data_IF_174232274624
#
_entry.id   IF_174232274624
#
_cell.length_a   1.000
_cell.length_b   1.000
_cell.length_c   1.000
_cell.angle_alpha   90.00
_cell.angle_beta   90.00
_cell.angle_gamma   90.00
#
_symmetry.space_group_name_H-M   'P 1'
#
loop_
_entity.id
_entity.type
_entity.pdbx_description
1 polymer ?
#
# COMPACT_ATOMS: atom_id res chain seq x y z
N UNK A 1 54.96 -36.82 1.28
CA UNK A 1 55.14 -37.52 2.70
C UNK A 1 53.22 -37.84 2.64
N UNK A 2 52.71 -39.12 2.70
CA UNK A 2 51.50 -39.78 2.93
C UNK A 2 50.98 -39.20 4.39
N UNK A 3 49.81 -38.37 4.49
CA UNK A 3 48.94 -38.67 5.68
C UNK A 3 47.92 -38.96 5.59
N UNK A 4 47.56 -40.25 5.54
CA UNK A 4 46.41 -41.30 5.91
C UNK A 4 45.43 -40.74 7.10
N UNK A 5 43.87 -40.05 6.77
CA UNK A 5 43.19 -40.36 7.79
C UNK A 5 42.80 -41.62 8.00
N UNK A 6 42.57 -41.97 8.77
CA UNK A 6 41.89 -43.57 9.50
C UNK A 6 40.37 -43.18 10.05
N UNK A 7 39.96 -43.51 9.21
CA UNK A 7 38.30 -44.01 9.28
C UNK A 7 37.72 -44.71 10.87
N UNK A 8 37.54 -44.18 11.81
CA UNK A 8 36.86 -44.88 13.30
C UNK A 8 35.32 -45.49 12.54
N UNK A 9 35.36 -46.71 13.31
CA UNK A 9 34.26 -47.39 12.86
C UNK A 9 32.80 -47.08 13.72
N UNK A 10 31.60 -47.70 13.21
CA UNK A 10 30.44 -46.72 13.54
C UNK A 10 30.02 -47.75 14.33
N UNK A 11 29.17 -47.56 15.60
CA UNK A 11 29.30 -48.17 16.46
C UNK A 11 27.79 -48.28 16.75
N UNK A 12 27.01 -49.16 16.53
CA UNK A 12 25.41 -49.53 16.46
C UNK A 12 25.11 -49.53 17.93
N UNK A 13 24.34 -48.86 18.55
CA UNK A 13 23.63 -49.66 20.16
C UNK A 13 22.31 -49.70 19.65
N UNK A 14 22.23 -51.01 19.60
CA UNK A 14 20.82 -51.87 20.12
C UNK A 14 20.45 -51.02 21.46
N UNK A 15 19.46 -50.09 21.73
CA UNK A 15 18.42 -49.80 22.94
C UNK A 15 17.20 -50.20 22.58
N UNK A 16 17.19 -51.51 23.18
CA UNK A 16 15.97 -52.69 23.33
C UNK A 16 14.80 -51.75 24.41
N UNK A 17 13.54 -51.13 24.19
CA UNK A 17 12.15 -51.46 25.08
C UNK A 17 12.02 -50.63 26.51
N UNK A 18 11.34 -49.71 26.72
CA UNK A 18 10.09 -49.29 27.53
C UNK A 18 9.40 -48.68 26.87
N UNK A 19 7.57 -49.14 26.96
CA UNK A 19 6.58 -48.83 26.41
C UNK A 19 6.18 -47.90 27.79
N UNK A 20 6.09 -46.56 27.73
CA UNK A 20 5.50 -45.56 28.26
C UNK A 20 4.02 -45.88 28.01
N UNK A 21 3.17 -46.25 28.71
CA UNK A 21 1.60 -46.17 28.75
C UNK A 21 1.38 -45.22 28.13
N UNK A 22 0.17 -45.21 27.20
CA UNK A 22 -0.67 -44.09 26.33
C UNK A 22 -1.45 -43.74 27.74
N UNK A 23 -1.38 -43.18 28.43
CA UNK A 23 -2.80 -42.26 29.39
C UNK A 23 -3.87 -41.94 27.79
N UNK A 24 -4.78 -42.71 28.13
CA UNK A 24 -6.06 -42.43 27.37
C UNK A 24 -6.32 -40.78 27.79
N UNK A 25 -6.22 -39.95 26.75
CA UNK A 25 -7.14 -38.54 26.89
C UNK A 25 -8.59 -38.88 26.95
N UNK A 26 -8.94 -38.71 28.51
CA UNK A 26 -10.30 -39.06 28.78
C UNK A 26 -10.89 -38.05 28.37
N UNK A 27 -11.48 -38.25 27.25
CA UNK A 27 -12.98 -36.91 26.78
C UNK A 27 -13.57 -37.03 28.04
N UNK A 28 -13.01 -36.08 29.06
CA UNK A 28 -13.97 -35.55 29.62
C UNK A 28 -15.25 -34.60 29.60
N UNK A 29 -16.30 -34.83 29.27
CA UNK A 29 -17.11 -33.92 28.37
C UNK A 29 -17.64 -34.08 26.79
N UNK A 30 -17.87 -35.04 26.64
CA UNK A 30 -18.10 -35.24 25.40
C UNK A 30 -19.32 -34.97 25.02
N UNK A 31 -20.14 -33.36 25.41
CA UNK A 31 -21.18 -32.99 24.92
C UNK A 31 -20.95 -32.41 23.47
N UNK A 32 -21.43 -33.63 22.66
CA UNK A 32 -21.49 -32.73 21.07
C UNK A 32 -22.55 -31.87 20.54
N UNK A 33 -21.78 -31.24 19.53
CA UNK A 33 -22.33 -30.05 18.88
C UNK A 33 -23.60 -30.76 17.88
N UNK A 34 -24.60 -29.81 17.99
CA UNK A 34 -25.80 -30.38 17.44
C UNK A 34 -25.34 -29.82 15.79
N UNK A 35 -25.52 -30.84 14.76
CA UNK A 35 -25.67 -30.27 13.59
C UNK A 35 -27.03 -28.99 13.13
N UNK A 36 -27.69 -28.74 13.71
CA UNK A 36 -28.43 -27.68 13.87
C UNK A 36 -28.26 -26.49 14.19
N UNK A 37 -27.44 -26.95 15.71
CA UNK A 37 -26.89 -25.39 15.81
C UNK A 37 -25.81 -25.19 15.23
N UNK A 38 -24.77 -25.94 14.91
CA UNK A 38 -23.66 -25.78 13.23
C UNK A 38 -24.70 -24.86 12.55
N UNK A 39 -25.78 -25.37 12.18
CA UNK A 39 -26.43 -24.71 10.92
C UNK A 39 -26.77 -23.71 11.06
N UNK A 40 -27.44 -23.13 12.51
CA UNK A 40 -27.49 -22.22 12.83
C UNK A 40 -26.75 -20.58 13.00
N UNK A 41 -25.75 -21.36 13.16
CA UNK A 41 -24.52 -20.63 13.39
C UNK A 41 -24.18 -20.02 12.44
N UNK A 42 -23.97 -20.83 10.86
CA UNK A 42 -23.38 -20.07 9.53
C UNK A 42 -24.60 -19.59 9.45
N UNK A 43 -25.58 -19.56 9.31
CA UNK A 43 -26.66 -19.25 8.70
C UNK A 43 -26.73 -17.59 9.01
N UNK A 44 -26.30 -17.43 10.24
CA UNK A 44 -26.49 -15.73 11.08
C UNK A 44 -24.93 -15.36 10.93
N UNK A 45 -24.04 -15.95 10.67
CA UNK A 45 -22.71 -15.47 10.38
C UNK A 45 -22.11 -14.98 8.85
N UNK A 46 -22.89 -15.84 8.16
CA UNK A 46 -23.37 -15.41 6.37
C UNK A 46 -24.11 -14.15 6.32
N UNK A 47 -25.16 -13.88 7.07
CA UNK A 47 -25.69 -12.62 6.91
C UNK A 47 -25.13 -11.64 7.50
N UNK A 48 -24.63 -11.55 8.53
CA UNK A 48 -23.55 -10.49 9.26
C UNK A 48 -22.21 -10.72 8.20
N UNK A 49 -21.86 -11.13 7.55
CA UNK A 49 -20.43 -11.08 6.72
C UNK A 49 -20.96 -10.56 5.52
N UNK A 50 -21.90 -11.03 4.71
CA UNK A 50 -22.23 -9.89 4.14
C UNK A 50 -22.77 -8.34 3.91
N UNK A 51 -22.97 -7.98 4.90
CA UNK A 51 -23.11 -6.54 5.23
C UNK A 51 -21.20 -6.02 6.01
N UNK A 52 -21.10 -6.76 6.72
CA UNK A 52 -19.18 -6.58 6.62
C UNK A 52 -18.25 -6.40 6.31
N UNK A 53 -18.67 -6.92 5.28
CA UNK A 53 -17.34 -7.36 4.28
C UNK A 53 -16.97 -6.00 3.57
N UNK A 54 -18.70 -5.46 2.86
CA UNK A 54 -18.24 -4.45 1.70
C UNK A 54 -18.00 -3.06 2.47
N UNK A 55 -18.75 -3.21 3.90
CA UNK A 55 -18.55 -1.98 4.46
C UNK A 55 -16.64 -1.85 5.49
N UNK A 56 -16.06 -3.02 5.18
CA UNK A 56 -15.13 -2.77 6.17
C UNK A 56 -14.01 -2.54 4.86
N UNK A 57 -14.19 -2.73 3.41
CA UNK A 57 -13.48 -2.19 2.67
C UNK A 57 -13.43 -0.83 2.35
N UNK A 58 -14.59 -0.37 2.18
CA UNK A 58 -14.94 0.77 2.32
C UNK A 58 -14.28 1.86 3.11
N UNK A 59 -13.94 1.44 4.26
CA UNK A 59 -13.27 1.78 5.67
C UNK A 59 -11.97 1.76 5.61
N UNK A 60 -11.46 0.56 5.11
CA UNK A 60 -9.64 0.78 4.57
C UNK A 60 -9.38 2.02 3.65
N UNK A 61 -10.14 1.57 2.81
CA UNK A 61 -9.90 2.62 1.19
C UNK A 61 -10.16 3.93 2.02
N UNK A 62 -10.93 4.08 2.50
CA UNK A 62 -11.21 5.94 3.09
C UNK A 62 -9.53 6.04 4.02
N UNK A 63 -9.03 5.00 4.61
CA UNK A 63 -7.93 5.08 5.58
C UNK A 63 -6.81 5.51 4.45
N UNK A 64 -6.57 4.43 3.65
CA UNK A 64 -5.96 4.72 2.45
C UNK A 64 -5.30 5.83 1.72
N UNK A 65 -7.03 6.77 1.74
CA UNK A 65 -6.96 8.11 1.28
C UNK A 65 -6.13 9.22 1.68
N UNK A 66 -6.47 9.18 3.30
CA UNK A 66 -6.31 9.81 4.01
C UNK A 66 -4.60 9.66 4.47
N UNK A 67 -3.97 8.55 4.30
CA UNK A 67 -2.94 8.17 4.40
C UNK A 67 -1.84 8.88 3.09
N UNK A 68 -2.35 8.66 2.18
CA UNK A 68 -1.63 9.11 0.55
C UNK A 68 -2.20 10.92 1.14
N UNK A 69 -3.16 11.51 1.21
CA UNK A 69 -3.12 12.93 1.51
C UNK A 69 -2.16 13.11 2.31
N UNK A 70 -1.70 12.61 3.32
CA UNK A 70 -0.53 13.40 4.68
C UNK A 70 0.52 13.23 3.90
N UNK A 71 1.14 11.83 3.31
CA UNK A 71 2.20 11.59 2.93
C UNK A 71 2.39 12.79 1.33
N UNK A 72 1.57 13.47 0.70
CA UNK A 72 1.57 14.23 -0.30
C UNK A 72 1.29 15.42 0.49
N UNK A 73 1.07 15.82 1.26
CA UNK A 73 1.47 17.10 2.51
C UNK A 73 2.92 17.11 2.73
N UNK A 74 3.11 15.82 3.36
CA UNK A 74 4.43 15.86 3.91
C UNK A 74 5.95 16.25 2.80
N UNK A 75 5.80 15.35 1.24
CA UNK A 75 5.96 15.90 0.13
C UNK A 75 6.61 16.92 0.18
N UNK A 76 5.28 17.92 -0.16
CA UNK A 76 5.08 18.98 -0.43
C UNK A 76 6.06 19.43 0.59
N UNK A 77 5.75 19.60 1.87
CA UNK A 77 6.80 20.62 3.19
C UNK A 77 8.12 20.30 2.74
N UNK A 78 9.35 18.67 2.01
CA UNK A 78 10.05 18.48 1.83
C UNK A 78 10.77 19.59 0.57
N UNK A 79 9.82 19.37 -0.08
CA UNK A 79 10.02 19.90 -1.65
C UNK A 79 10.21 21.39 -1.03
N UNK A 80 9.40 21.91 -0.30
CA UNK A 80 9.67 23.29 0.18
C UNK A 80 10.93 23.83 1.04
N UNK A 81 11.29 22.87 1.55
CA UNK A 81 12.33 22.66 2.36
C UNK A 81 13.70 22.91 1.16
N UNK A 82 13.83 21.67 0.34
CA UNK A 82 14.70 21.79 -0.38
C UNK A 82 14.86 22.82 -1.30
N UNK A 83 13.88 23.62 -1.78
CA UNK A 83 13.74 24.39 -2.47
C UNK A 83 14.50 25.88 -2.09
N UNK A 84 13.92 25.97 -0.89
CA UNK A 84 14.71 27.15 0.29
C UNK A 84 16.13 26.81 0.65
N UNK A 85 16.87 25.43 0.45
CA UNK A 85 18.11 25.45 0.35
C UNK A 85 19.02 25.28 -0.33
N UNK A 86 18.28 25.12 -1.52
CA UNK A 86 19.01 25.14 -2.94
C UNK A 86 18.42 25.87 -4.23
N UNK A 87 17.74 26.91 -3.69
CA UNK A 87 17.04 27.71 -4.56
C UNK A 87 16.30 27.47 -5.49
N UNK A 88 15.81 26.13 -5.70
CA UNK A 88 15.64 25.52 -7.22
C UNK A 88 14.80 24.22 -6.36
N UNK A 89 13.35 23.73 -7.22
CA UNK A 89 12.84 22.61 -6.93
C UNK A 89 13.72 21.50 -7.44
N UNK A 90 14.02 20.69 -6.68
CA UNK A 90 14.48 19.28 -6.89
C UNK A 90 13.91 18.80 -8.64
N UNK A 91 14.69 18.37 -9.20
CA UNK A 91 14.17 17.73 -10.71
C UNK A 91 13.72 16.72 -10.26
N UNK A 92 13.82 15.44 -9.59
CA UNK A 92 12.94 14.17 -9.19
C UNK A 92 12.90 14.37 -7.60
N UNK A 93 11.74 12.97 -7.44
CA UNK A 93 11.91 12.95 -6.17
C UNK A 93 12.84 11.99 -5.78
N UNK A 94 13.54 11.21 -6.44
CA UNK A 94 14.79 10.66 -6.23
C UNK A 94 16.15 11.32 -6.09
N UNK A 95 16.40 12.82 -6.04
CA UNK A 95 16.90 13.42 -5.94
C UNK A 95 16.91 14.18 -4.64
N UNK A 96 15.95 13.74 -3.72
CA UNK A 96 15.42 13.67 -2.62
C UNK A 96 15.88 13.10 -1.67
N UNK A 97 15.97 11.85 -2.27
CA UNK A 97 16.08 10.68 -1.39
C UNK A 97 14.57 10.24 -1.16
N UNK A 98 13.46 10.98 -1.67
CA UNK A 98 12.16 10.08 -1.87
C UNK A 98 11.66 9.37 -3.03
N UNK A 99 12.42 9.37 -3.91
CA UNK A 99 11.90 7.96 -5.43
C UNK A 99 11.31 6.66 -4.83
N UNK A 100 11.70 6.22 -3.65
CA UNK A 100 11.12 4.94 -3.08
C UNK A 100 10.27 4.75 -2.06
N UNK A 101 9.30 5.97 -2.53
CA UNK A 101 8.18 6.31 -1.04
C UNK A 101 7.08 5.55 -2.23
N UNK A 102 6.44 4.96 -1.69
CA UNK A 102 4.99 4.25 -2.52
C UNK A 102 3.87 4.75 -1.44
N UNK A 103 2.70 5.06 -2.21
CA UNK A 103 1.22 5.43 -1.82
C UNK A 103 0.89 4.03 -1.18
N UNK A 104 -0.40 4.46 -0.59
CA UNK A 104 -1.15 3.26 0.62
C UNK A 104 -1.23 1.76 -1.01
N UNK A 105 -1.50 2.32 -2.18
CA UNK A 105 -1.92 0.58 -2.95
C UNK A 105 -0.93 0.26 -3.72
N UNK A 106 0.70 0.80 -3.17
CA UNK A 106 1.85 0.43 -3.72
C UNK A 106 2.58 1.07 -5.03
N UNK A 107 1.91 1.54 -5.12
CA UNK A 107 2.28 2.57 -6.85
C UNK A 107 3.51 3.95 -6.18
N UNK A 108 4.33 4.17 -7.06
CA UNK A 108 5.17 4.92 -6.75
C UNK A 108 4.41 6.53 -6.95
N UNK A 109 4.68 7.55 -5.89
CA UNK A 109 4.53 9.16 -5.84
C UNK A 109 4.88 9.54 -7.70
N UNK A 110 4.00 10.11 -8.04
CA UNK A 110 4.20 11.10 -9.53
C UNK A 110 4.68 12.38 -9.27
N UNK A 111 5.64 13.20 -9.86
CA UNK A 111 6.02 14.03 -9.53
C UNK A 111 6.60 14.70 -10.60
N UNK A 112 6.11 15.90 -11.03
CA UNK A 112 6.52 16.66 -12.59
C UNK A 112 7.19 18.26 -11.99
N UNK A 113 8.39 18.18 -12.15
CA UNK A 113 9.05 19.73 -12.09
C UNK A 113 8.44 20.08 -13.56
N UNK A 114 7.75 21.65 -13.11
CA UNK A 114 7.24 22.56 -14.66
C UNK A 114 8.75 22.92 -15.68
N UNK A 115 9.23 23.27 -14.35
CA UNK A 115 10.91 24.10 -15.20
C UNK A 115 11.44 23.07 -16.00
N UNK A 116 11.73 22.05 -15.84
CA UNK A 116 12.19 20.85 -16.73
C UNK A 116 11.49 20.28 -18.05
N UNK A 117 10.33 21.17 -18.07
CA UNK A 117 9.20 20.91 -19.67
C UNK A 117 9.02 22.08 -20.31
N UNK A 118 9.80 23.26 -20.02
CA UNK A 118 9.56 24.64 -20.61
C UNK A 118 9.56 24.28 -22.32
N UNK A 119 8.16 24.81 -22.91
CA UNK A 119 8.09 24.66 -24.38
C UNK A 119 7.65 23.74 -24.87
N UNK A 120 7.55 22.10 -24.47
CA UNK A 120 7.04 20.78 -24.77
C UNK A 120 5.99 19.80 -23.97
N UNK A 121 6.40 20.55 -23.03
CA UNK A 121 5.14 19.84 -22.26
C UNK A 121 4.10 20.23 -21.38
N UNK A 122 3.53 21.67 -21.70
CA UNK A 122 2.42 21.65 -21.21
C UNK A 122 1.09 20.81 -21.49
N UNK A 123 1.52 19.60 -22.27
CA UNK A 123 0.03 18.62 -22.17
C UNK A 123 0.77 17.52 -21.04
N UNK A 124 1.82 17.29 -20.54
CA UNK A 124 2.14 17.11 -19.61
C UNK A 124 1.51 17.15 -18.09
N UNK A 125 1.31 18.39 -17.10
CA UNK A 125 0.54 18.83 -16.53
C UNK A 125 -0.64 18.25 -16.07
N UNK A 126 -1.40 18.59 -15.08
CA UNK A 126 -2.07 17.73 -15.00
C UNK A 126 -3.15 18.83 -14.70
N UNK A 127 -4.55 19.24 -15.47
CA UNK A 127 -5.43 20.17 -15.79
C UNK A 127 -7.10 19.77 -15.04
N UNK A 128 -7.29 20.66 -14.62
CA UNK A 128 -8.49 20.50 -14.17
C UNK A 128 -9.95 20.35 -15.53
N UNK A 129 -11.16 20.14 -14.93
CA UNK A 129 -12.16 20.29 -15.80
C UNK A 129 -12.44 21.39 -17.05
N UNK A 130 -11.69 22.22 -16.39
CA UNK A 130 -11.86 23.53 -17.69
C UNK A 130 -10.28 23.49 -17.89
N UNK A 131 -9.77 22.58 -18.01
CA UNK A 131 -8.62 21.93 -19.39
C UNK A 131 -7.42 23.31 -18.51
N UNK A 132 -7.49 23.55 -17.49
CA UNK A 132 -6.66 24.74 -17.18
C UNK A 132 -5.67 23.88 -16.09
N UNK A 133 -4.45 24.04 -15.88
CA UNK A 133 -3.18 23.69 -15.20
C UNK A 133 -3.69 23.34 -14.17
N UNK A 134 -3.51 22.71 -12.96
CA UNK A 134 -4.01 22.38 -11.50
C UNK A 134 -3.15 23.27 -10.60
N UNK A 135 -1.77 23.28 -11.45
CA UNK A 135 -0.74 23.94 -10.22
C UNK A 135 0.58 24.81 -11.14
N UNK A 136 1.08 25.95 -10.87
CA UNK A 136 1.82 26.85 -11.36
C UNK A 136 3.44 26.38 -11.18
N UNK A 137 4.18 25.59 -10.51
CA UNK A 137 5.22 25.30 -10.13
C UNK A 137 5.53 23.67 -10.16
N UNK A 138 5.00 22.13 -9.49
CA UNK A 138 5.04 21.47 -10.42
C UNK A 138 4.08 20.29 -9.97
N UNK A 139 3.42 19.08 -10.39
CA UNK A 139 1.99 18.10 -10.18
C UNK A 139 2.97 17.13 -9.18
N UNK A 140 2.71 17.05 -8.28
CA UNK A 140 2.56 16.37 -6.91
C UNK A 140 1.13 15.11 -6.48
N UNK A 141 1.43 13.82 -7.05
CA UNK A 141 0.51 13.27 -7.37
C UNK A 141 0.36 11.72 -6.58
N UNK A 142 -0.82 11.06 -5.93
CA UNK A 142 -1.03 9.70 -6.40
C UNK A 142 -1.51 8.89 -7.67
N UNK A 143 -1.79 7.79 -8.10
CA UNK A 143 -2.07 7.41 -9.10
C UNK A 143 -3.44 6.57 -8.78
N UNK A 144 -3.75 6.76 -7.62
CA UNK A 144 -4.79 5.70 -6.34
C UNK A 144 -4.52 4.06 -6.66
N UNK A 145 -6.04 3.67 -6.67
CA UNK A 145 -6.17 2.35 -6.12
C UNK A 145 -5.67 1.75 -7.80
N UNK A 146 -6.17 1.87 -8.96
CA UNK A 146 -5.77 1.35 -10.22
C UNK A 146 -4.42 1.30 -10.83
N UNK A 147 -4.13 2.61 -10.20
CA UNK A 147 -2.55 2.49 -10.60
C UNK A 147 -2.17 3.06 -12.28
N UNK A 148 -3.26 3.73 -12.72
CA UNK A 148 -3.20 4.50 -14.30
C UNK A 148 -3.51 6.03 -13.87
N UNK A 149 -3.29 6.83 -14.49
CA UNK A 149 -3.73 7.98 -14.42
C UNK A 149 -3.58 8.87 -15.68
N UNK A 150 -4.25 10.06 -16.28
CA UNK A 150 -4.47 10.61 -17.48
C UNK A 150 -4.18 11.96 -16.76
N UNK A 151 -3.63 12.88 -17.90
CA UNK A 151 -3.68 14.59 -17.70
C UNK A 151 -4.25 15.33 -17.18
N UNK A 152 -5.76 15.22 -17.42
CA UNK A 152 -7.34 15.95 -17.11
C UNK A 152 -7.81 15.09 -16.16
N UNK A 153 -7.75 15.65 -15.07
CA UNK A 153 -8.71 15.01 -13.83
C UNK A 153 -10.25 14.06 -14.48
N UNK A 154 -10.52 14.97 -15.53
CA UNK A 154 -11.94 14.49 -16.31
C UNK A 154 -11.95 13.08 -16.44
N UNK A 155 -10.82 12.83 -16.83
CA UNK A 155 -10.50 11.17 -17.68
C UNK A 155 -10.70 10.05 -15.98
N UNK A 156 -11.42 9.39 -16.81
CA UNK A 156 -11.96 8.38 -15.61
C UNK A 156 -10.90 7.55 -14.96
N UNK A 157 -9.84 7.36 -15.61
CA UNK A 157 -8.44 6.55 -15.05
C UNK A 157 -7.58 8.06 -13.96
N UNK A 158 -8.00 8.98 -13.45
CA UNK A 158 -7.32 10.16 -12.95
C UNK A 158 -8.53 10.46 -11.93
N UNK A 159 -9.47 9.39 -12.17
CA UNK A 159 -10.73 9.88 -10.86
C UNK A 159 -10.23 9.53 -9.13
N UNK A 160 -9.18 8.30 -9.30
CA UNK A 160 -9.24 7.70 -7.66
C UNK A 160 -7.87 8.45 -7.39
N UNK A 161 -7.36 9.47 -7.83
CA UNK A 161 -6.03 9.74 -8.08
C UNK A 161 -6.21 10.61 -6.69
N UNK A 162 -5.23 10.71 -6.16
CA UNK A 162 -4.95 11.84 -5.19
C UNK A 162 -3.88 13.03 -5.10
N UNK A 163 -3.98 14.22 -5.26
CA UNK A 163 -3.94 15.27 -5.93
C UNK A 163 -3.27 16.19 -5.26
N UNK A 164 -2.01 16.74 -5.50
CA UNK A 164 -1.98 18.60 -4.66
C UNK A 164 -2.60 19.32 -5.77
N UNK A 165 -3.67 20.21 -5.47
CA UNK A 165 -4.15 21.55 -6.36
C UNK A 165 -3.53 22.91 -5.84
N UNK A 166 -4.06 23.66 -6.86
CA UNK A 166 -4.30 24.95 -6.13
C UNK A 166 -2.46 25.36 -5.68
N UNK A 167 -2.26 25.14 -6.37
CA UNK A 167 -0.57 25.71 -5.37
C UNK A 167 -0.31 25.23 -4.13
N UNK A 168 -0.82 23.82 -3.92
CA UNK A 168 -0.69 22.94 -2.57
C UNK A 168 -1.51 23.56 -1.69
N UNK A 169 -2.74 24.59 -1.78
CA UNK A 169 -4.08 25.01 -0.87
C UNK A 169 -5.12 23.42 -0.91
N UNK A 170 -4.79 22.59 -1.70
CA UNK A 170 -5.41 21.92 -1.88
C UNK A 170 -4.71 20.05 -2.29
N UNK A 171 -5.00 19.24 -1.27
CA UNK A 171 -4.46 18.17 -1.72
C UNK A 171 -6.03 17.34 -0.77
N UNK A 172 -6.10 16.41 -2.39
CA UNK A 172 -7.64 15.20 -2.28
C UNK A 172 -7.73 14.81 -2.83
N UNK A 173 -8.78 13.89 -2.98
CA UNK A 173 -9.53 12.75 -4.45
C UNK A 173 -9.13 14.12 -5.47
N UNK A 174 -9.14 13.46 -6.38
CA UNK A 174 -9.67 14.05 -8.09
C UNK A 174 -10.80 14.19 -8.15
N UNK A 175 -11.51 13.23 -7.75
CA UNK A 175 -13.49 13.65 -7.94
C UNK A 175 -13.50 15.05 -7.61
N UNK A 176 -12.93 14.89 -6.27
CA UNK A 176 -13.87 16.03 -5.64
C UNK A 176 -12.90 17.61 -5.69
N UNK A 177 -12.17 17.40 -6.57
CA UNK A 177 -11.99 18.70 -7.37
C UNK A 177 -12.18 19.20 -8.62
#
# INVERSE_FOLDING_TARGET
>A
MKRFLKMRPFCVHKGEVQGSSSKGFRYLFSQGFTLIELMVVIAITGILAGIAIPAYISFVEKAKITVAISDIKLLQRDISDWQSDHGALPLTLEEMGKGDMKDPWGNPYQYLNFETIKGKGNGKKRKDHNLVPLNEDFDLYSMGKDGKSQTPLTAKASRDDIIRANNGSYVGAASDY
#
